data_IF_075363687464
#
_entry.id   IF_075363687464
#
_cell.length_a   1.000
_cell.length_b   1.000
_cell.length_c   1.000
_cell.angle_alpha   90.00
_cell.angle_beta   90.00
_cell.angle_gamma   90.00
#
_symmetry.space_group_name_H-M   'P 1'
#
loop_
_entity.id
_entity.type
_entity.pdbx_description
1 polymer ?
#
# COMPACT_ATOMS: atom_id res chain seq x y z
N UNK A 1 0.22 -46.41 -5.65
CA UNK A 1 -1.14 -46.40 -4.56
C UNK A 1 -1.30 -45.29 -4.08
N UNK A 2 -2.53 -44.90 -3.97
CA UNK A 2 -2.82 -43.68 -3.86
C UNK A 2 -3.24 -43.06 -2.63
N UNK A 3 -2.99 -41.44 -2.61
CA UNK A 3 -3.37 -41.48 -1.32
C UNK A 3 -4.53 -40.46 -1.55
N UNK A 4 -5.53 -40.57 -0.76
CA UNK A 4 -6.62 -39.44 -0.81
C UNK A 4 -6.26 -38.31 0.13
N UNK A 5 -7.33 -37.34 -0.15
CA UNK A 5 -7.55 -36.15 0.75
C UNK A 5 -8.77 -35.84 0.66
N UNK A 6 -9.24 -35.77 2.01
CA UNK A 6 -10.80 -35.44 2.49
C UNK A 6 -10.30 -33.78 3.08
N UNK A 7 -10.63 -32.68 2.11
CA UNK A 7 -11.01 -31.64 2.09
C UNK A 7 -12.37 -31.48 3.55
N UNK A 8 -12.21 -30.83 3.88
CA UNK A 8 -13.41 -30.01 4.74
C UNK A 8 -13.01 -28.78 5.14
N UNK A 9 -14.35 -28.01 4.19
CA UNK A 9 -14.54 -26.43 4.12
C UNK A 9 -15.17 -26.29 5.56
N UNK A 10 -14.03 -25.60 6.81
CA UNK A 10 -14.58 -24.44 7.64
C UNK A 10 -14.72 -23.25 7.65
N UNK A 11 -15.79 -22.76 7.73
CA UNK A 11 -15.92 -21.27 7.67
C UNK A 11 -15.61 -20.24 8.51
N UNK A 12 -14.52 -19.53 8.56
CA UNK A 12 -14.50 -18.10 9.79
C UNK A 12 -15.07 -18.56 10.84
N UNK A 13 -14.03 -18.14 11.81
CA UNK A 13 -14.06 -17.95 13.14
C UNK A 13 -13.23 -16.64 13.17
N UNK A 14 -13.66 -15.70 13.97
CA UNK A 14 -12.67 -14.11 13.96
C UNK A 14 -11.49 -15.08 15.51
N UNK A 15 -9.95 -14.67 15.19
CA UNK A 15 -9.09 -15.35 15.96
C UNK A 15 -9.13 -14.61 17.34
N UNK A 16 -8.42 -14.98 18.36
CA UNK A 16 -7.57 -15.94 18.87
C UNK A 16 -7.05 -15.89 20.44
N UNK A 17 -7.51 -17.22 20.36
CA UNK A 17 -6.30 -17.87 21.58
C UNK A 17 -5.79 -19.63 21.81
N UNK A 18 -4.85 -19.81 21.85
CA UNK A 18 -4.13 -20.82 21.98
C UNK A 18 -2.92 -21.00 21.61
N UNK A 19 -1.70 -20.82 22.39
CA UNK A 19 -0.10 -21.47 21.40
C UNK A 19 -0.05 -22.47 22.93
N UNK A 20 0.08 -23.78 22.49
CA UNK A 20 0.78 -24.28 23.29
C UNK A 20 2.20 -24.90 22.19
N UNK A 21 2.98 -24.25 23.59
CA UNK A 21 4.83 -24.23 23.25
C UNK A 21 5.15 -25.49 23.60
N UNK A 22 5.13 -26.47 23.23
CA UNK A 22 6.40 -27.47 23.73
C UNK A 22 7.44 -27.84 23.66
N UNK A 23 8.41 -27.47 24.64
CA UNK A 23 9.26 -26.69 24.72
C UNK A 23 10.54 -28.34 24.40
N UNK A 24 11.10 -28.62 23.79
CA UNK A 24 12.43 -29.39 23.76
C UNK A 24 13.52 -28.42 24.29
N UNK A 25 13.98 -29.37 24.87
CA UNK A 25 15.35 -28.94 25.63
C UNK A 25 16.39 -30.22 25.25
N UNK A 26 17.64 -29.43 24.12
CA UNK A 26 18.54 -30.59 24.21
C UNK A 26 20.03 -30.51 25.18
N UNK A 27 19.88 -31.52 25.79
CA UNK A 27 21.11 -31.17 26.98
C UNK A 27 23.10 -31.14 26.22
N UNK A 28 23.57 -30.62 27.23
CA UNK A 28 25.10 -30.92 27.50
C UNK A 28 25.52 -29.72 28.34
N UNK A 29 25.27 -30.17 29.79
CA UNK A 29 26.64 -30.20 30.74
C UNK A 29 27.49 -28.90 30.72
N UNK A 30 29.15 -28.75 32.05
CA UNK A 30 28.54 -28.93 33.51
C UNK A 30 28.32 -28.35 34.62
N UNK A 31 27.49 -28.99 35.34
CA UNK A 31 28.14 -29.14 37.06
C UNK A 31 28.88 -28.19 37.55
N UNK A 32 28.11 -27.22 38.68
CA UNK A 32 28.70 -26.62 39.93
C UNK A 32 28.28 -25.88 40.22
N UNK A 33 27.06 -26.11 41.91
CA UNK A 33 27.18 -25.23 42.59
C UNK A 33 26.14 -25.51 43.89
N UNK A 34 26.67 -26.21 44.90
CA UNK A 34 26.42 -25.90 46.26
C UNK A 34 24.82 -25.90 46.68
N UNK A 35 25.17 -27.90 46.75
CA UNK A 35 24.34 -28.48 48.24
C UNK A 35 23.95 -27.21 49.59
N UNK A 36 23.09 -26.53 49.17
CA UNK A 36 22.44 -25.77 50.89
C UNK A 36 21.06 -26.29 50.95
N UNK A 37 20.96 -27.09 51.97
CA UNK A 37 19.66 -27.29 52.79
C UNK A 37 19.09 -25.71 53.22
N UNK A 38 17.73 -25.97 52.83
CA UNK A 38 16.55 -25.06 54.00
C UNK A 38 16.47 -25.42 55.15
N UNK A 39 17.17 -25.14 56.19
CA UNK A 39 16.64 -25.09 57.41
C UNK A 39 15.64 -24.52 57.40
N UNK A 40 15.10 -24.96 57.92
CA UNK A 40 13.49 -25.00 58.78
C UNK A 40 13.31 -23.33 59.58
N UNK A 41 12.40 -22.96 58.52
CA UNK A 41 11.69 -21.48 58.84
C UNK A 41 10.82 -21.47 59.87
N UNK A 42 11.45 -20.78 61.36
CA UNK A 42 10.52 -21.04 62.62
C UNK A 42 10.23 -19.67 62.12
N UNK A 43 8.74 -19.88 62.08
CA UNK A 43 7.77 -19.01 62.22
C UNK A 43 7.91 -18.13 63.08
N UNK A 44 7.92 -16.85 62.73
CA UNK A 44 7.90 -15.64 63.80
C UNK A 44 6.90 -14.36 63.86
N UNK A 45 5.65 -13.98 64.64
CA UNK A 45 4.77 -13.53 63.91
C UNK A 45 4.96 -11.99 63.30
N UNK A 46 6.36 -11.37 63.50
CA UNK A 46 6.06 -10.11 63.40
C UNK A 46 6.52 -9.81 61.87
N UNK A 47 6.18 -10.66 60.74
CA UNK A 47 6.59 -10.73 59.45
C UNK A 47 5.25 -10.31 58.29
N UNK A 48 4.25 -10.40 59.10
CA UNK A 48 2.59 -10.18 58.51
C UNK A 48 2.91 -8.80 57.93
N UNK A 49 3.25 -7.82 58.32
CA UNK A 49 3.22 -6.47 57.63
C UNK A 49 4.33 -6.39 56.40
N UNK A 50 5.21 -6.97 56.43
CA UNK A 50 6.33 -7.01 55.52
C UNK A 50 5.90 -8.12 54.42
N UNK A 51 5.25 -8.79 54.63
CA UNK A 51 4.58 -9.94 53.55
C UNK A 51 3.37 -9.28 52.40
N UNK A 52 2.60 -8.46 53.64
CA UNK A 52 1.74 -7.70 53.16
C UNK A 52 2.43 -6.66 52.11
N UNK A 53 3.35 -6.33 52.85
CA UNK A 53 3.77 -4.86 52.18
C UNK A 53 4.72 -5.31 50.55
N UNK A 54 5.18 -6.86 50.76
CA UNK A 54 5.57 -7.06 49.72
C UNK A 54 4.86 -7.54 48.56
N UNK A 55 3.23 -8.36 48.85
CA UNK A 55 2.86 -8.83 48.27
C UNK A 55 1.90 -7.31 47.13
N UNK A 56 1.80 -6.38 48.47
CA UNK A 56 1.09 -5.29 47.17
C UNK A 56 2.20 -4.94 46.38
N UNK A 57 2.98 -4.81 46.37
CA UNK A 57 4.10 -3.96 45.70
C UNK A 57 4.37 -4.85 44.64
N UNK A 58 4.45 -6.16 44.48
CA UNK A 58 4.04 -7.22 43.69
C UNK A 58 2.91 -7.44 42.60
N UNK A 59 1.85 -6.64 43.32
CA UNK A 59 0.75 -6.74 42.65
C UNK A 59 0.49 -5.34 41.42
N UNK A 60 1.20 -4.51 42.34
CA UNK A 60 1.27 -2.67 41.32
C UNK A 60 2.30 -3.23 40.14
N UNK A 61 3.00 -3.88 40.45
CA UNK A 61 4.04 -4.41 39.49
C UNK A 61 3.72 -4.93 37.87
N UNK A 62 3.29 -5.62 38.60
CA UNK A 62 2.26 -6.59 37.54
C UNK A 62 1.43 -6.23 36.90
N UNK A 63 0.52 -5.24 37.87
CA UNK A 63 -0.77 -4.47 37.42
C UNK A 63 -0.16 -3.41 36.02
N UNK A 64 1.24 -2.64 36.32
CA UNK A 64 2.15 -1.70 35.24
C UNK A 64 2.64 -2.63 34.13
N UNK A 65 3.00 -3.24 34.39
CA UNK A 65 3.72 -4.41 32.84
C UNK A 65 2.11 -4.56 31.94
N UNK A 66 1.10 -5.48 32.75
CA UNK A 66 0.13 -5.62 32.06
C UNK A 66 0.03 -4.40 31.71
N UNK A 67 -0.83 -3.00 31.75
CA UNK A 67 -1.04 -2.10 31.34
C UNK A 67 -0.53 -1.59 30.18
N UNK A 68 1.22 -1.54 30.45
CA UNK A 68 2.05 -1.16 29.35
C UNK A 68 1.91 -2.02 27.87
N UNK A 69 1.83 -3.07 28.46
CA UNK A 69 1.79 -3.97 27.17
C UNK A 69 0.31 -4.35 26.86
N UNK A 70 -0.72 -4.27 27.23
CA UNK A 70 -2.16 -3.66 26.57
C UNK A 70 -1.98 -2.54 25.58
N UNK A 71 -1.83 -1.36 26.35
CA UNK A 71 -1.60 -0.09 25.67
C UNK A 71 -0.65 -0.29 24.32
N UNK A 72 0.52 -0.80 24.49
CA UNK A 72 1.59 -1.30 23.15
C UNK A 72 0.28 -1.94 21.74
N UNK A 73 -0.29 -3.26 22.80
CA UNK A 73 -0.95 -4.08 21.55
C UNK A 73 -1.95 -3.01 21.27
N UNK A 74 -2.86 -1.86 21.69
CA UNK A 74 -3.35 -1.43 21.09
C UNK A 74 -3.25 -0.22 19.79
N UNK A 75 -1.65 0.41 20.53
CA UNK A 75 -1.33 1.57 19.27
C UNK A 75 -0.77 0.41 18.24
N UNK A 76 -0.17 -0.71 18.24
CA UNK A 76 0.16 -1.63 17.16
C UNK A 76 -1.27 -1.94 16.94
N UNK A 77 -2.23 -2.15 17.43
CA UNK A 77 -3.38 -2.76 16.39
C UNK A 77 -4.12 -1.55 15.30
N UNK A 78 -4.14 -0.35 16.12
CA UNK A 78 -4.73 1.44 15.34
C UNK A 78 -3.61 1.42 13.96
N UNK A 79 -1.96 1.17 14.21
CA UNK A 79 -1.12 1.13 13.29
C UNK A 79 -1.14 0.22 11.98
N UNK A 80 -1.60 -1.07 13.04
CA UNK A 80 -1.91 -2.03 11.86
C UNK A 80 -3.00 -1.44 10.75
N UNK A 81 -4.48 -1.28 11.42
CA UNK A 81 -5.71 -1.00 10.95
C UNK A 81 -5.54 0.47 9.77
N UNK A 82 -4.49 1.37 10.04
CA UNK A 82 -4.17 3.12 9.29
C UNK A 82 -3.56 2.30 8.54
N UNK A 83 -2.80 0.86 7.88
CA UNK A 83 -2.38 0.41 7.09
C UNK A 83 -2.95 -0.67 6.26
N UNK A 84 -3.97 -0.87 6.09
CA UNK A 84 -4.87 -1.25 5.38
C UNK A 84 -5.56 -0.36 4.52
N UNK A 85 -5.70 0.26 3.80
CA UNK A 85 -7.03 1.06 3.13
C UNK A 85 -7.09 2.15 2.70
N UNK A 86 -6.08 3.37 2.91
CA UNK A 86 -6.09 4.61 2.80
C UNK A 86 -5.34 4.32 1.55
N UNK A 87 -6.28 4.92 0.42
CA UNK A 87 -6.31 5.52 -0.86
C UNK A 87 -5.39 6.80 -0.71
N UNK A 88 -5.79 7.88 0.23
CA UNK A 88 -6.09 9.11 0.00
C UNK A 88 -4.47 9.23 0.85
N UNK A 89 -4.61 8.09 1.35
CA UNK A 89 -2.65 8.35 2.31
C UNK A 89 -1.54 8.38 1.15
N UNK A 90 -2.19 7.40 -0.13
CA UNK A 90 -0.89 7.58 -0.98
C UNK A 90 -0.88 8.68 -2.27
N UNK A 91 -1.37 9.76 -1.57
CA UNK A 91 -1.33 11.65 -2.26
C UNK A 91 -0.37 12.31 -1.50
N UNK A 92 0.71 12.41 -1.75
CA UNK A 92 1.24 13.76 -1.23
C UNK A 92 0.53 14.70 -1.19
N UNK A 93 0.29 15.91 -0.91
CA UNK A 93 -0.55 16.97 -0.65
C UNK A 93 0.57 17.66 -0.50
N UNK A 94 1.40 18.31 -1.86
CA UNK A 94 2.40 19.38 -2.18
C UNK A 94 2.07 20.26 -3.37
N UNK A 95 2.36 21.08 -3.25
CA UNK A 95 2.74 21.82 -4.52
C UNK A 95 3.55 21.21 -5.88
N UNK A 96 4.44 20.20 -5.19
CA UNK A 96 5.15 19.76 -6.09
C UNK A 96 4.15 18.57 -6.57
N UNK A 97 3.79 17.97 -5.87
CA UNK A 97 2.98 16.77 -6.82
C UNK A 97 1.44 17.07 -7.48
N UNK A 98 1.01 18.65 -6.96
CA UNK A 98 0.16 19.52 -7.30
C UNK A 98 1.06 19.71 -9.35
N UNK A 99 2.02 20.21 -9.40
CA UNK A 99 2.76 20.16 -10.52
C UNK A 99 3.10 18.74 -11.39
N UNK A 100 3.11 17.92 -10.86
CA UNK A 100 3.31 16.80 -11.52
C UNK A 100 2.06 16.47 -11.80
N UNK A 101 0.91 16.26 -11.24
CA UNK A 101 -0.27 16.04 -11.71
C UNK A 101 -0.61 16.84 -12.56
N UNK A 102 -0.77 18.63 -12.73
CA UNK A 102 -1.01 18.92 -14.03
C UNK A 102 -0.02 18.73 -15.45
N UNK A 103 1.45 18.46 -15.07
CA UNK A 103 2.05 18.25 -16.28
C UNK A 103 1.49 16.66 -16.59
N UNK A 104 1.22 15.61 -16.16
CA UNK A 104 0.85 14.28 -16.46
C UNK A 104 -1.09 14.62 -17.64
N UNK A 105 -1.71 15.56 -17.15
CA UNK A 105 -2.73 15.76 -17.64
C UNK A 105 -2.52 16.68 -19.13
N UNK A 106 -1.49 17.49 -18.98
CA UNK A 106 -0.78 18.02 -19.73
C UNK A 106 -0.56 17.24 -20.90
N UNK A 107 0.46 16.25 -20.71
CA UNK A 107 1.20 15.26 -22.00
C UNK A 107 0.02 14.34 -22.13
N UNK A 108 -0.66 14.01 -21.15
CA UNK A 108 -2.30 13.46 -21.87
C UNK A 108 -3.01 13.99 -22.93
N UNK A 109 -3.00 15.21 -22.58
CA UNK A 109 -4.05 15.69 -23.65
C UNK A 109 -3.35 15.77 -24.86
N UNK A 110 -2.22 16.66 -24.87
CA UNK A 110 -1.03 16.49 -25.73
C UNK A 110 -0.98 15.08 -26.75
N UNK A 111 -0.81 13.96 -26.20
CA UNK A 111 -0.83 12.82 -26.84
C UNK A 111 -1.78 12.73 -27.81
N UNK A 112 -3.86 12.67 -27.28
CA UNK A 112 -4.98 12.98 -27.46
C UNK A 112 -4.93 14.14 -28.79
N UNK A 113 -4.44 15.09 -28.57
CA UNK A 113 -4.28 16.12 -29.68
C UNK A 113 -3.85 15.83 -30.86
N UNK A 114 -2.32 15.55 -30.58
CA UNK A 114 -1.78 14.94 -31.73
C UNK A 114 -2.28 14.04 -32.74
N UNK A 115 -3.06 13.05 -31.63
CA UNK A 115 -3.64 11.84 -32.58
C UNK A 115 -4.69 12.33 -32.95
N UNK A 116 -5.39 13.48 -32.85
CA UNK A 116 -6.71 13.59 -33.54
C UNK A 116 -6.00 14.87 -34.38
N UNK A 117 -4.98 15.51 -34.46
CA UNK A 117 -3.84 16.26 -35.44
C UNK A 117 -3.48 15.03 -36.87
N UNK A 118 -3.25 14.24 -36.18
CA UNK A 118 -2.86 13.00 -37.22
C UNK A 118 -4.35 12.50 -38.05
N UNK A 119 -5.46 12.52 -37.67
CA UNK A 119 -6.74 11.69 -38.69
C UNK A 119 -7.13 13.44 -39.23
N UNK A 120 -7.57 14.59 -38.43
CA UNK A 120 -7.95 15.88 -38.88
C UNK A 120 -7.43 16.88 -39.15
N UNK A 121 -8.37 17.59 -39.70
CA UNK A 121 -7.61 19.31 -39.95
C UNK A 121 -7.66 20.03 -38.72
N UNK A 122 -7.02 21.01 -38.64
CA UNK A 122 -7.01 22.13 -37.74
C UNK A 122 -8.70 22.82 -37.28
N UNK A 123 -8.99 23.02 -38.60
CA UNK A 123 -9.84 23.91 -38.96
C UNK A 123 -11.51 23.18 -38.78
N UNK A 124 -11.37 21.38 -38.94
CA UNK A 124 -12.17 20.60 -38.18
C UNK A 124 -12.74 20.53 -37.01
N UNK A 125 -10.88 20.32 -36.49
CA UNK A 125 -11.29 20.66 -34.52
C UNK A 125 -11.89 21.59 -33.81
N UNK A 126 -11.36 22.84 -34.62
CA UNK A 126 -11.92 23.67 -34.40
C UNK A 126 -13.62 23.78 -34.22
N UNK A 127 -13.94 23.75 -35.49
CA UNK A 127 -15.39 23.73 -35.76
C UNK A 127 -16.37 22.82 -35.05
N UNK A 128 -15.76 21.64 -34.51
CA UNK A 128 -15.82 20.47 -33.32
C UNK A 128 -15.14 19.99 -32.05
N UNK A 129 -14.84 21.12 -31.49
CA UNK A 129 -14.09 21.11 -30.18
C UNK A 129 -14.55 20.07 -28.98
N UNK A 130 -15.63 19.16 -29.24
CA UNK A 130 -16.64 18.72 -28.43
C UNK A 130 -15.57 16.96 -28.79
N UNK A 131 -14.64 16.88 -29.90
CA UNK A 131 -14.26 15.81 -30.47
C UNK A 131 -12.95 15.48 -29.68
N UNK A 132 -11.93 16.45 -29.22
CA UNK A 132 -10.54 16.06 -28.49
C UNK A 132 -11.42 15.89 -27.09
N UNK A 133 -12.16 16.45 -26.45
CA UNK A 133 -12.33 16.20 -25.05
C UNK A 133 -13.54 14.86 -25.06
N UNK A 134 -13.98 14.32 -26.02
CA UNK A 134 -14.52 13.24 -26.37
C UNK A 134 -13.65 12.04 -26.12
N UNK A 135 -12.52 12.32 -26.76
CA UNK A 135 -11.72 11.27 -27.50
C UNK A 135 -10.31 11.46 -25.79
N UNK A 136 -10.18 12.69 -25.10
CA UNK A 136 -9.40 12.54 -23.99
C UNK A 136 -9.72 11.72 -22.61
N UNK A 137 -11.88 12.08 -22.61
CA UNK A 137 -12.40 12.05 -20.97
C UNK A 137 -11.76 10.40 -20.81
N UNK A 138 -11.99 9.32 -21.87
CA UNK A 138 -11.29 8.13 -21.37
C UNK A 138 -10.12 7.80 -20.66
N UNK A 139 -9.41 8.32 -20.74
CA UNK A 139 -8.01 8.61 -21.12
C UNK A 139 -7.76 8.90 -19.36
N UNK A 140 -8.25 9.83 -19.48
CA UNK A 140 -8.32 10.69 -17.65
C UNK A 140 -9.15 10.23 -17.07
N UNK A 141 -10.03 9.74 -17.54
CA UNK A 141 -10.78 8.60 -16.00
C UNK A 141 -9.93 7.72 -15.77
N UNK A 142 -9.26 6.72 -16.97
CA UNK A 142 -8.42 5.83 -16.73
C UNK A 142 -7.44 6.11 -15.64
N UNK A 143 -6.41 7.42 -15.75
CA UNK A 143 -5.79 8.20 -15.49
C UNK A 143 -5.94 8.42 -13.70
N UNK A 144 -6.76 9.13 -13.53
CA UNK A 144 -7.43 9.36 -12.56
C UNK A 144 -7.95 8.36 -11.38
N UNK A 145 -8.11 7.25 -11.74
CA UNK A 145 -8.47 6.00 -11.12
C UNK A 145 -7.05 5.14 -11.26
N UNK A 146 -6.24 5.41 -12.21
CA UNK A 146 -4.91 4.39 -12.22
C UNK A 146 -3.52 4.49 -11.30
N UNK A 147 -3.29 6.14 -11.60
CA UNK A 147 -2.20 6.94 -10.51
C UNK A 147 -2.69 6.75 -9.47
N UNK A 148 -3.72 7.03 -8.90
CA UNK A 148 -3.90 6.74 -7.32
C UNK A 148 -3.61 5.62 -6.66
N UNK A 149 -4.36 4.60 -7.44
CA UNK A 149 -4.24 3.03 -6.95
C UNK A 149 -3.07 2.83 -7.36
N UNK A 150 -2.10 2.57 -8.42
CA UNK A 150 -0.87 2.39 -8.11
C UNK A 150 0.45 3.98 -7.17
N UNK A 151 -0.02 4.78 -6.55
CA UNK A 151 0.51 5.19 -5.70
C UNK A 151 1.52 6.48 -6.65
N UNK A 152 1.36 6.67 -7.72
CA UNK A 152 1.90 7.76 -8.36
C UNK A 152 1.86 9.08 -8.23
N UNK A 153 1.52 9.61 -7.07
CA UNK A 153 1.08 10.96 -6.42
C UNK A 153 2.38 10.60 -5.24
N UNK A 154 2.73 9.08 -4.83
CA UNK A 154 3.13 9.55 -3.59
C UNK A 154 4.52 9.64 -3.61
N UNK A 155 5.34 9.77 -1.79
CA UNK A 155 6.86 10.44 -1.88
C UNK A 155 7.40 9.29 -2.41
N UNK A 156 7.03 8.19 -1.89
CA UNK A 156 8.24 6.58 -2.75
C UNK A 156 8.14 6.35 -4.54
N UNK A 157 7.29 6.98 -4.57
CA UNK A 157 6.97 6.84 -6.56
C UNK A 157 7.86 8.42 -6.73
N UNK A 158 8.66 9.29 -6.03
CA UNK A 158 9.60 10.35 -6.71
C UNK A 158 11.37 10.22 -5.99
N UNK A 159 11.52 9.38 -5.34
CA UNK A 159 12.30 8.82 -4.23
C UNK A 159 13.71 8.18 -5.76
N UNK A 160 13.17 7.73 -6.60
CA UNK A 160 14.26 7.57 -7.24
C UNK A 160 13.85 7.52 -9.07
N UNK A 161 14.59 8.03 -10.37
CA UNK A 161 14.19 8.11 -11.29
C UNK A 161 13.43 6.81 -11.80
N UNK A 162 14.02 5.70 -11.35
CA UNK A 162 13.44 4.43 -11.54
C UNK A 162 12.09 4.16 -11.31
N UNK A 163 12.28 4.28 -10.22
CA UNK A 163 10.57 4.19 -9.27
C UNK A 163 9.46 5.04 -9.90
N UNK A 164 10.22 6.89 -10.36
CA UNK A 164 9.44 7.34 -10.90
C UNK A 164 8.36 6.63 -12.75
N UNK A 165 9.69 6.05 -13.17
CA UNK A 165 9.42 5.77 -14.25
C UNK A 165 8.05 4.12 -14.86
N UNK A 166 8.87 3.78 -13.30
CA UNK A 166 8.05 2.43 -13.50
C UNK A 166 6.49 2.80 -12.77
N UNK A 167 6.37 3.48 -11.78
CA UNK A 167 5.06 3.59 -10.98
C UNK A 167 3.96 4.42 -12.14
N UNK A 168 4.98 5.27 -12.89
CA UNK A 168 4.07 6.70 -13.82
C UNK A 168 3.96 5.48 -14.86
N UNK A 169 4.86 5.04 -15.70
CA UNK A 169 4.32 3.90 -16.71
C UNK A 169 3.23 3.21 -16.36
N UNK A 170 3.96 2.34 -15.32
CA UNK A 170 2.48 1.04 -14.91
C UNK A 170 1.44 1.86 -14.73
N UNK A 171 1.47 2.75 -13.91
CA UNK A 171 -0.44 4.14 -14.27
C UNK A 171 -0.65 4.07 -15.46
N UNK A 172 0.20 4.14 -16.49
CA UNK A 172 0.09 4.90 -17.79
C UNK A 172 -0.97 3.38 -18.70
N UNK A 173 -0.16 2.73 -18.22
CA UNK A 173 -0.32 1.29 -18.96
C UNK A 173 -1.94 0.91 -18.80
N UNK A 174 -2.18 1.08 -17.16
CA UNK A 174 -3.30 0.36 -16.97
C UNK A 174 -4.70 1.29 -17.02
N UNK A 175 -4.24 3.14 -16.93
CA UNK A 175 -5.32 3.98 -17.64
C UNK A 175 -5.51 3.74 -19.21
N UNK A 176 -4.71 3.69 -20.21
CA UNK A 176 -4.39 3.27 -21.48
C UNK A 176 -5.69 2.02 -21.55
N UNK A 177 -5.42 1.11 -21.04
CA UNK A 177 -6.65 -0.16 -20.96
C UNK A 177 -7.85 0.53 -20.66
N UNK A 178 -8.12 1.16 -19.74
CA UNK A 178 -9.50 1.77 -19.04
C UNK A 178 -9.52 2.58 -20.22
N UNK A 179 -9.16 3.44 -20.55
CA UNK A 179 -9.41 4.41 -21.72
C UNK A 179 -9.80 3.48 -22.72
N UNK A 180 -9.54 2.49 -23.55
CA UNK A 180 -9.48 1.43 -24.49
C UNK A 180 -10.81 0.73 -24.10
N UNK A 181 -10.94 0.24 -22.88
CA UNK A 181 -12.27 -0.42 -22.48
C UNK A 181 -13.41 0.72 -22.16
N UNK A 182 -13.45 1.59 -22.45
CA UNK A 182 -14.43 3.16 -21.98
C UNK A 182 -14.95 3.82 -23.60
N UNK A 183 -14.13 3.77 -24.34
CA UNK A 183 -14.07 3.81 -26.21
C UNK A 183 -14.81 2.58 -26.67
N UNK A 184 -14.79 1.43 -26.29
CA UNK A 184 -15.93 0.27 -26.56
C UNK A 184 -17.04 0.59 -26.40
N UNK A 185 -17.49 1.14 -25.79
CA UNK A 185 -18.53 1.49 -24.85
C UNK A 185 -19.60 2.38 -26.18
N UNK A 186 -20.82 2.79 -26.31
CA UNK A 186 -21.82 3.37 -26.91
C UNK A 186 -21.11 5.00 -26.27
N UNK A 187 -21.14 5.00 -25.18
CA UNK A 187 -20.87 6.34 -24.77
C UNK A 187 -19.63 7.55 -25.31
N UNK A 188 -18.79 6.92 -25.63
CA UNK A 188 -16.84 7.65 -25.82
C UNK A 188 -17.05 7.47 -27.25
N UNK A 189 -16.40 7.84 -28.48
CA UNK A 189 -16.03 8.02 -29.50
C UNK A 189 -15.06 7.26 -30.04
N UNK A 190 -14.55 6.41 -30.83
CA UNK A 190 -13.60 5.78 -31.30
C UNK A 190 -13.59 4.35 -31.16
N UNK A 191 -14.10 3.28 -31.18
CA UNK A 191 -14.63 2.63 -30.54
C UNK A 191 -13.00 1.47 -29.80
N UNK A 192 -13.09 0.18 -29.73
CA UNK A 192 -11.95 -0.48 -29.63
C UNK A 192 -11.40 -0.89 -30.47
N UNK A 193 -9.66 -0.37 -30.57
CA UNK A 193 -8.75 -0.70 -31.85
C UNK A 193 -7.38 -0.92 -31.53
N UNK A 194 -7.19 -2.27 -31.27
CA UNK A 194 -5.88 -2.90 -31.00
C UNK A 194 -4.79 -2.23 -31.22
N UNK A 195 -4.50 -1.51 -32.63
CA UNK A 195 -3.70 -1.01 -33.02
C UNK A 195 -3.45 0.94 -32.04
N UNK A 196 -4.53 1.53 -31.97
CA UNK A 196 -4.61 2.45 -31.33
C UNK A 196 -4.71 2.47 -29.60
N UNK A 197 -4.86 1.19 -29.07
CA UNK A 197 -4.27 0.93 -27.93
C UNK A 197 -3.29 0.65 -27.75
N UNK A 198 -1.97 0.22 -28.51
CA UNK A 198 -0.64 -0.08 -28.65
C UNK A 198 -0.07 1.25 -28.82
N UNK A 199 -0.38 2.72 -29.84
CA UNK A 199 0.28 3.31 -29.86
C UNK A 199 0.07 4.49 -28.45
N UNK A 200 -1.63 4.01 -28.53
CA UNK A 200 -1.64 4.79 -27.07
C UNK A 200 -0.87 4.76 -26.05
N UNK A 201 -0.23 3.44 -25.56
CA UNK A 201 0.40 2.92 -24.70
C UNK A 201 1.86 3.55 -24.72
N UNK A 202 2.01 3.15 -26.16
CA UNK A 202 3.71 3.91 -26.44
C UNK A 202 3.60 5.43 -25.97
N UNK A 203 3.00 6.06 -27.39
CA UNK A 203 3.17 7.50 -27.35
C UNK A 203 3.39 7.85 -25.69
N UNK A 204 2.15 7.60 -25.21
CA UNK A 204 2.14 8.29 -23.63
C UNK A 204 3.35 7.71 -22.72
N UNK A 205 3.46 6.43 -22.73
CA UNK A 205 5.11 6.22 -22.33
C UNK A 205 6.14 7.21 -22.37
N UNK A 206 6.51 7.04 -24.16
CA UNK A 206 7.90 8.55 -23.92
C UNK A 206 7.38 9.92 -23.80
N UNK A 207 5.78 9.74 -23.33
CA UNK A 207 5.46 11.24 -23.19
C UNK A 207 5.88 11.23 -21.07
N UNK A 208 5.11 10.38 -20.48
CA UNK A 208 4.98 10.25 -18.68
C UNK A 208 6.56 9.90 -18.27
N UNK A 209 7.21 8.73 -19.18
CA UNK A 209 8.26 8.20 -18.35
C UNK A 209 9.40 9.57 -18.31
N UNK A 210 9.75 10.13 -19.68
CA UNK A 210 10.79 11.21 -19.26
C UNK A 210 10.31 12.07 -18.22
N UNK A 211 9.31 12.96 -18.50
CA UNK A 211 8.53 13.69 -17.40
C UNK A 211 8.89 13.73 -16.36
N UNK A 212 8.11 12.14 -15.59
CA UNK A 212 8.41 11.54 -14.41
C UNK A 212 9.65 11.63 -14.07
N UNK A 213 10.80 10.79 -14.50
CA UNK A 213 12.11 10.76 -14.72
C UNK A 213 12.72 12.21 -14.66
N UNK A 214 12.85 12.99 -15.28
CA UNK A 214 13.38 14.17 -14.88
C UNK A 214 13.07 15.08 -14.17
N UNK A 215 11.83 15.24 -13.55
CA UNK A 215 11.32 15.86 -12.32
C UNK A 215 11.59 14.84 -11.32
N UNK A 216 11.70 13.77 -10.76
CA UNK A 216 12.33 12.96 -9.60
C UNK A 216 13.82 13.36 -9.86
N UNK A 217 14.33 13.47 -10.63
CA UNK A 217 16.33 13.84 -10.69
C UNK A 217 16.49 15.06 -10.05
N UNK A 218 15.07 15.91 -10.19
CA UNK A 218 15.22 17.82 -10.45
C UNK A 218 15.33 17.86 -8.74
N UNK A 219 13.61 16.90 -8.32
CA UNK A 219 13.45 17.43 -6.61
C UNK A 219 13.89 16.08 -5.90
N UNK A 220 14.81 15.10 -6.06
CA UNK A 220 15.50 14.06 -5.56
C UNK A 220 16.82 15.03 -4.57
#
# INVERSE_FOLDING_TARGET
MGVTFHGRVLSNPPFPFLIRADIHIPSSSPSAYLLAEPAAVRRRPDNIALAVETLDQTIRFTSERQSARVKSWWCEAEDMSATKGDVLGRIERSSTTFAIAVGDVVLIGLFVLAGELSHYTIAFLLANPGRITGTALPFYIGWVIAAPVLGAYSKSARETPLRAALIGGGAWIVAALIGQGLRSTAIFHGNFAITFMFVSIGVGLVLLVPWRTVLAVRLS
#
